data_IF_052201514534
#
_entry.id   IF_052201514534
#
_cell.length_a   1.000
_cell.length_b   1.000
_cell.length_c   1.000
_cell.angle_alpha   90.00
_cell.angle_beta   90.00
_cell.angle_gamma   90.00
#
_symmetry.space_group_name_H-M   'P 1'
#
loop_
_entity.id
_entity.type
_entity.pdbx_description
1 polymer ?
#
# COMPACT_ATOMS: atom_id res chain seq x y z
N UNK A 1 8.33 -65.76 -34.30
CA UNK A 1 7.96 -66.61 -33.23
C UNK A 1 8.62 -65.81 -32.02
N UNK A 2 7.26 -65.45 -30.65
CA UNK A 2 5.83 -65.45 -30.95
C UNK A 2 6.52 -64.73 -28.95
N UNK A 3 5.04 -63.46 -29.90
CA UNK A 3 3.96 -62.91 -28.85
C UNK A 3 3.97 -63.55 -27.12
N UNK A 4 3.11 -62.03 -26.50
CA UNK A 4 3.05 -61.95 -25.31
C UNK A 4 3.66 -63.29 -24.14
N UNK A 5 3.14 -63.01 -22.32
CA UNK A 5 2.51 -60.89 -22.14
C UNK A 5 3.20 -61.50 -20.58
N UNK A 6 2.87 -60.07 -20.26
CA UNK A 6 2.10 -60.03 -18.45
C UNK A 6 3.07 -60.87 -16.99
N UNK A 7 2.84 -59.90 -16.50
CA UNK A 7 2.73 -58.75 -15.38
C UNK A 7 2.92 -58.24 -14.33
N UNK A 8 2.76 -57.13 -13.65
CA UNK A 8 3.08 -57.02 -12.17
C UNK A 8 3.87 -55.45 -12.33
N UNK A 9 2.83 -54.58 -11.84
CA UNK A 9 3.31 -53.33 -11.48
C UNK A 9 3.91 -53.19 -10.14
N UNK A 10 4.95 -52.75 -9.70
CA UNK A 10 4.48 -52.04 -8.27
C UNK A 10 5.35 -50.65 -8.31
N UNK A 11 4.75 -49.65 -8.16
CA UNK A 11 5.11 -47.83 -8.12
C UNK A 11 6.00 -47.68 -7.46
N UNK A 12 6.85 -46.20 -7.33
CA UNK A 12 7.65 -45.31 -7.28
C UNK A 12 8.15 -44.98 -7.77
N UNK A 13 7.80 -43.84 -8.70
CA UNK A 13 8.18 -42.70 -9.37
C UNK A 13 9.04 -41.72 -8.53
N UNK A 14 10.21 -42.18 -7.67
CA UNK A 14 10.84 -40.89 -7.46
C UNK A 14 11.54 -39.89 -8.44
N UNK A 15 10.16 -39.47 -8.74
CA UNK A 15 11.12 -38.01 -9.68
C UNK A 15 11.89 -36.99 -8.99
N UNK A 16 13.36 -37.05 -9.04
CA UNK A 16 14.20 -36.21 -9.15
C UNK A 16 13.93 -35.02 -9.25
N UNK A 17 13.34 -34.32 -9.14
CA UNK A 17 12.71 -33.06 -10.24
C UNK A 17 13.82 -31.94 -9.19
N UNK A 18 15.00 -32.15 -9.96
CA UNK A 18 15.24 -30.29 -9.59
C UNK A 18 15.15 -29.32 -9.61
N UNK A 19 14.56 -28.58 -8.77
CA UNK A 19 14.04 -27.09 -8.19
C UNK A 19 15.12 -26.46 -9.15
N UNK A 20 15.19 -25.57 -10.45
CA UNK A 20 15.57 -24.81 -10.84
C UNK A 20 13.90 -23.28 -10.45
N UNK A 21 14.49 -23.30 -9.14
CA UNK A 21 13.62 -21.85 -9.14
C UNK A 21 14.00 -21.16 -9.79
N UNK A 22 13.49 -20.78 -11.11
CA UNK A 22 13.14 -19.18 -11.93
C UNK A 22 13.07 -18.35 -11.09
N UNK A 23 13.79 -17.79 -10.35
CA UNK A 23 13.90 -16.20 -10.16
C UNK A 23 13.54 -15.28 -10.80
N UNK A 24 12.29 -15.52 -11.20
CA UNK A 24 11.72 -14.25 -12.38
C UNK A 24 9.82 -13.74 -11.94
N UNK A 25 10.37 -13.16 -10.70
CA UNK A 25 8.96 -12.33 -10.43
C UNK A 25 9.66 -10.55 -9.96
N UNK A 26 10.65 -10.53 -10.61
CA UNK A 26 10.51 -9.20 -10.81
C UNK A 26 9.41 -7.78 -10.98
N UNK A 27 8.87 -7.37 -9.68
CA UNK A 27 7.58 -6.91 -9.73
C UNK A 27 6.29 -6.65 -11.23
N UNK A 28 5.51 -7.60 -11.35
CA UNK A 28 4.47 -6.55 -12.07
C UNK A 28 4.11 -5.52 -11.37
N UNK A 29 3.84 -4.60 -11.53
CA UNK A 29 3.37 -3.09 -10.86
C UNK A 29 2.17 -3.58 -10.27
N UNK A 30 2.04 -3.37 -9.06
CA UNK A 30 0.64 -3.91 -8.47
C UNK A 30 -0.47 -2.97 -9.11
N UNK A 31 -0.64 -2.85 -9.83
CA UNK A 31 -1.85 -2.22 -11.07
C UNK A 31 -2.68 -2.02 -9.92
N UNK A 32 -2.84 -1.07 -8.88
CA UNK A 32 -3.99 -0.76 -8.36
C UNK A 32 -5.26 -0.27 -8.97
N UNK A 33 -6.45 -1.00 -9.13
CA UNK A 33 -7.77 -0.58 -9.85
C UNK A 33 -8.22 0.76 -9.32
N UNK A 34 -7.92 1.32 -8.31
CA UNK A 34 -8.31 2.66 -7.48
C UNK A 34 -7.01 3.92 -7.84
N UNK A 35 -8.13 4.79 -8.34
CA UNK A 35 -6.97 5.90 -8.18
C UNK A 35 -6.45 6.68 -7.02
N UNK A 36 -5.14 7.57 -7.14
CA UNK A 36 -4.78 7.84 -5.71
C UNK A 36 -5.58 9.04 -5.47
N UNK A 37 -6.85 9.56 -6.32
CA UNK A 37 -7.48 10.68 -6.25
C UNK A 37 -8.63 10.22 -5.64
N UNK A 38 -8.78 8.91 -6.22
CA UNK A 38 -10.42 8.68 -5.51
C UNK A 38 -10.36 8.51 -4.24
N UNK A 39 -8.60 7.82 -3.34
CA UNK A 39 -8.41 7.64 -2.52
C UNK A 39 -8.59 8.70 -1.28
N UNK A 40 -7.83 9.47 -2.00
CA UNK A 40 -8.26 11.39 -1.52
C UNK A 40 -9.76 11.82 -1.10
N UNK A 41 -10.17 11.54 -2.05
CA UNK A 41 -11.41 12.44 -2.33
C UNK A 41 -12.59 11.02 -0.91
N UNK A 42 -12.21 9.79 -1.01
CA UNK A 42 -12.89 9.08 -0.33
C UNK A 42 -12.38 8.97 1.22
N UNK A 43 -11.04 9.64 1.18
CA UNK A 43 -10.94 10.23 3.12
C UNK A 43 -11.44 11.54 3.14
N UNK A 44 -11.91 12.58 2.31
CA UNK A 44 -12.04 13.53 2.29
C UNK A 44 -13.87 14.08 2.56
N UNK A 45 -14.18 12.95 2.19
CA UNK A 45 -15.64 12.58 2.29
C UNK A 45 -16.24 11.98 3.45
N UNK A 46 -15.38 11.10 4.18
CA UNK A 46 -15.27 10.44 5.60
C UNK A 46 -14.99 11.23 6.68
N UNK A 47 -14.33 12.54 6.65
CA UNK A 47 -14.07 13.61 7.56
C UNK A 47 -15.07 14.33 7.29
N UNK A 48 -15.25 14.93 5.81
CA UNK A 48 -16.76 15.84 5.87
C UNK A 48 -18.09 15.25 7.02
N UNK A 49 -18.33 13.84 6.71
CA UNK A 49 -19.24 13.42 7.50
C UNK A 49 -19.27 13.52 8.93
N UNK A 50 -17.95 13.86 9.54
CA UNK A 50 -17.61 14.29 10.54
C UNK A 50 -17.80 15.71 11.23
N UNK A 51 -19.16 15.77 12.09
CA UNK A 51 -19.67 17.52 12.42
C UNK A 51 -18.45 18.38 12.54
N UNK A 52 -17.27 17.83 13.23
CA UNK A 52 -16.84 19.27 13.76
C UNK A 52 -15.22 19.26 13.29
N UNK A 53 -15.02 18.91 11.50
CA UNK A 53 -14.36 18.80 11.18
C UNK A 53 -14.11 19.77 9.84
N UNK A 54 -13.58 20.99 9.35
CA UNK A 54 -13.64 21.66 8.41
C UNK A 54 -12.79 20.47 7.37
N UNK A 55 -12.90 20.27 5.99
CA UNK A 55 -12.15 19.51 5.23
C UNK A 55 -12.19 20.58 4.12
N UNK A 56 -10.70 20.54 3.16
CA UNK A 56 -10.16 21.29 2.26
C UNK A 56 -9.52 20.42 1.58
N UNK A 57 -9.49 20.78 0.34
CA UNK A 57 -8.79 19.85 -0.41
C UNK A 57 -7.46 20.28 -1.11
N UNK A 58 -6.00 20.29 -0.49
CA UNK A 58 -5.15 21.30 -1.42
C UNK A 58 -4.44 20.87 -1.88
N UNK A 59 -4.62 19.38 -2.99
CA UNK A 59 -4.56 19.16 -4.88
C UNK A 59 -5.19 17.48 -4.31
N UNK A 60 -5.35 17.26 -5.84
CA UNK A 60 -6.46 16.11 -6.27
C UNK A 60 -5.68 15.08 -5.11
N UNK A 61 -4.44 14.93 -4.44
CA UNK A 61 -4.07 13.55 -3.49
C UNK A 61 -3.58 14.09 -1.82
N UNK A 62 -4.23 15.28 -1.61
CA UNK A 62 -3.28 15.78 -0.34
C UNK A 62 -4.90 16.60 0.04
N UNK A 63 -5.35 16.30 1.83
CA UNK A 63 -6.50 16.82 2.15
C UNK A 63 -5.89 17.19 3.51
N UNK A 64 -6.23 18.32 4.29
CA UNK A 64 -6.43 19.26 4.63
C UNK A 64 -7.39 19.39 6.16
N UNK A 65 -7.36 18.82 7.50
CA UNK A 65 -7.98 18.86 7.95
C UNK A 65 -7.79 20.09 9.44
N UNK A 66 -8.66 20.93 8.94
CA UNK A 66 -8.50 22.23 10.21
C UNK A 66 -8.43 22.17 11.49
N UNK A 67 -9.47 21.81 12.45
CA UNK A 67 -9.75 21.21 13.49
C UNK A 67 -8.43 20.45 13.88
N UNK A 68 -8.11 19.65 13.33
CA UNK A 68 -7.06 18.43 13.46
C UNK A 68 -5.78 18.90 13.55
N UNK A 69 -5.76 19.67 13.09
CA UNK A 69 -4.09 20.46 12.47
C UNK A 69 -3.22 19.26 11.62
N UNK A 70 -3.74 18.38 10.36
CA UNK A 70 -3.57 17.09 9.80
C UNK A 70 -3.46 17.49 8.10
N UNK A 71 -2.84 16.67 7.58
CA UNK A 71 -2.57 16.49 6.53
C UNK A 71 -2.56 15.28 6.43
N UNK A 72 -3.41 14.61 5.24
CA UNK A 72 -3.63 13.32 4.72
C UNK A 72 -3.30 13.55 3.63
N UNK A 73 -2.10 13.00 2.58
CA UNK A 73 -1.21 12.81 1.47
C UNK A 73 -1.49 11.58 0.62
N UNK A 74 -1.79 10.92 0.09
CA UNK A 74 -2.13 9.89 -0.71
C UNK A 74 -0.70 9.54 -1.75
N UNK A 75 0.05 8.81 -1.85
CA UNK A 75 0.82 8.15 -2.47
C UNK A 75 0.76 6.75 -3.10
N UNK A 76 1.39 6.78 -4.18
CA UNK A 76 1.05 5.72 -4.85
C UNK A 76 2.16 4.80 -4.13
N UNK A 77 3.17 4.98 -3.78
CA UNK A 77 4.50 4.03 -3.42
C UNK A 77 5.49 4.90 -2.43
N UNK A 78 6.32 4.27 -1.63
CA UNK A 78 7.09 4.61 -0.47
C UNK A 78 8.39 5.25 -1.26
N UNK A 79 8.24 4.95 -2.61
CA UNK A 79 9.72 6.14 -3.96
C UNK A 79 8.59 7.57 -4.29
N UNK A 80 7.89 7.57 -4.36
CA UNK A 80 7.21 9.04 -4.59
C UNK A 80 6.18 9.53 -3.37
N UNK A 81 6.58 8.81 -2.27
CA UNK A 81 6.29 9.64 -1.02
C UNK A 81 7.80 9.94 -0.55
N UNK A 82 8.95 9.46 -0.85
CA UNK A 82 10.40 10.44 -0.71
C UNK A 82 10.77 11.07 -1.49
N UNK A 83 10.36 11.11 -2.33
CA UNK A 83 10.47 12.39 -3.46
C UNK A 83 9.53 14.00 -2.80
N UNK A 84 8.85 14.08 -1.83
CA UNK A 84 8.09 14.77 -0.99
C UNK A 84 8.76 14.92 0.33
N UNK A 85 9.80 14.19 1.08
CA UNK A 85 9.94 14.11 2.05
C UNK A 85 10.78 15.61 3.07
N UNK A 86 10.77 16.01 2.12
CA UNK A 86 11.91 17.05 2.69
C UNK A 86 10.26 18.27 2.97
N UNK A 87 9.09 18.10 1.94
CA UNK A 87 8.22 19.31 1.97
C UNK A 87 7.17 18.29 3.19
N UNK A 88 6.46 17.09 3.41
CA UNK A 88 6.31 16.62 4.63
C UNK A 88 6.63 16.91 6.22
N UNK A 89 8.54 16.88 5.90
CA UNK A 89 9.23 17.73 7.18
C UNK A 89 8.81 18.55 7.43
N UNK A 90 8.43 19.60 6.76
CA UNK A 90 8.87 21.13 6.57
C UNK A 90 7.08 21.59 7.38
N UNK A 91 6.34 20.40 6.89
CA UNK A 91 4.84 20.97 7.46
C UNK A 91 4.76 20.59 8.77
N UNK A 92 5.46 19.64 8.98
CA UNK A 92 5.33 19.09 10.15
C UNK A 92 6.20 20.50 11.27
N UNK A 93 7.09 20.73 11.01
CA UNK A 93 7.87 21.96 11.63
C UNK A 93 7.28 22.52 11.73
N UNK A 94 5.85 23.03 11.28
CA UNK A 94 4.75 24.31 11.24
C UNK A 94 3.87 23.60 12.16
N UNK A 95 3.86 22.53 13.24
CA UNK A 95 2.97 22.21 13.54
C UNK A 95 1.85 21.55 13.41
N UNK A 96 1.73 20.76 12.15
CA UNK A 96 0.66 20.32 11.46
C UNK A 96 1.26 18.66 11.60
N UNK A 97 0.09 17.77 11.65
CA UNK A 97 0.49 16.32 11.51
C UNK A 97 0.21 15.80 10.46
N UNK A 98 1.14 15.05 9.84
CA UNK A 98 0.95 14.64 8.53
C UNK A 98 1.06 12.77 8.38
N UNK A 99 -0.71 12.75 7.63
CA UNK A 99 -0.29 11.46 7.45
C UNK A 99 -0.35 11.20 6.56
N UNK A 100 0.45 10.29 6.03
CA UNK A 100 0.98 9.42 4.80
C UNK A 100 0.26 8.30 4.33
N UNK A 101 -0.03 8.38 3.36
CA UNK A 101 -1.85 7.16 2.61
C UNK A 101 -0.61 6.65 1.78
N UNK A 102 -0.32 5.15 1.94
CA UNK A 102 0.27 4.59 1.06
C UNK A 102 -0.73 2.64 1.11
N UNK A 103 -0.29 2.48 -0.41
CA UNK A 103 -0.80 1.01 -0.53
C UNK A 103 -0.18 0.18 0.78
N UNK A 104 -0.91 -0.76 1.28
CA UNK A 104 -0.63 -1.67 2.49
C UNK A 104 0.68 -2.61 2.06
N UNK A 105 1.07 -2.79 0.55
CA UNK A 105 2.76 -3.41 0.45
C UNK A 105 3.67 -2.67 0.56
N UNK A 106 3.20 -1.41 0.89
CA UNK A 106 4.51 -0.81 0.92
C UNK A 106 4.44 -0.23 1.93
N UNK A 107 4.07 0.04 2.98
CA UNK A 107 3.60 0.21 4.86
C UNK A 107 5.08 -0.18 5.29
N UNK A 108 5.86 -1.33 4.98
CA UNK A 108 6.88 -1.47 6.21
C UNK A 108 8.27 -1.09 5.07
N UNK A 109 8.21 -0.34 3.71
CA UNK A 109 9.21 0.14 3.51
C UNK A 109 9.29 1.64 3.98
N UNK A 110 8.27 2.08 3.39
CA UNK A 110 7.61 3.57 4.20
C UNK A 110 8.19 4.14 5.50
N UNK A 111 8.00 3.00 6.54
CA UNK A 111 8.51 2.63 8.14
C UNK A 111 9.94 2.93 7.98
N UNK A 112 10.28 1.86 7.61
CA UNK A 112 12.00 2.48 7.25
C UNK A 112 12.57 3.09 6.49
N UNK A 113 12.28 4.32 5.55
CA UNK A 113 12.45 5.04 4.73
C UNK A 113 12.30 6.30 5.55
N UNK A 114 10.75 6.66 6.70
CA UNK A 114 10.94 7.62 7.55
C UNK A 114 10.94 7.40 8.65
N UNK A 115 11.45 6.56 9.14
CA UNK A 115 12.29 6.33 10.65
C UNK A 115 12.38 7.66 11.20
N UNK A 116 12.07 8.19 11.90
CA UNK A 116 12.41 8.94 13.44
C UNK A 116 12.04 10.23 12.64
N UNK A 117 11.32 10.40 11.36
CA UNK A 117 9.90 11.52 11.32
C UNK A 117 9.15 12.08 11.99
N UNK A 118 8.59 11.05 12.81
CA UNK A 118 7.02 11.49 13.18
C UNK A 118 6.12 11.28 12.27
N UNK A 119 6.40 11.16 11.26
CA UNK A 119 4.95 10.73 9.63
C UNK A 119 4.14 9.93 10.57
N UNK A 120 2.92 10.06 10.60
CA UNK A 120 1.39 9.14 10.69
C UNK A 120 1.56 8.53 9.29
N UNK A 121 1.63 7.07 9.09
CA UNK A 121 1.50 6.09 7.87
C UNK A 121 0.05 5.97 8.45
N UNK A 122 -0.02 5.30 7.10
CA UNK A 122 -1.85 4.59 7.02
C UNK A 122 -1.43 3.93 6.27
N UNK A 123 -2.29 2.60 6.25
CA UNK A 123 -2.51 1.63 4.74
C UNK A 123 -3.41 1.94 3.53
N UNK A 124 -4.03 1.81 2.67
CA UNK A 124 -5.18 1.58 1.86
C UNK A 124 -4.93 0.35 1.45
N UNK A 125 -6.13 -0.86 1.23
CA UNK A 125 -6.29 -2.03 0.73
C UNK A 125 -7.15 -1.88 -0.38
N UNK A 126 -7.17 -2.45 -1.53
CA UNK A 126 -8.51 -2.45 -2.62
C UNK A 126 -8.23 -4.36 -2.69
N UNK A 127 -9.36 -4.38 -2.42
CA UNK A 127 -9.86 -6.03 -2.79
C UNK A 127 -10.08 -6.20 -3.80
N UNK A 128 -10.67 -5.47 -4.69
CA UNK A 128 -11.46 -5.69 -6.60
C UNK A 128 -12.93 -5.54 -5.89
N UNK A 129 -13.17 -4.63 -4.95
CA UNK A 129 -14.79 -5.36 -4.26
C UNK A 129 -15.44 -3.42 -4.15
N UNK A 130 -14.21 -2.52 -5.14
CA UNK A 130 -14.60 -0.75 -4.93
C UNK A 130 -14.28 -0.45 -3.66
N UNK A 131 -14.42 -1.20 -2.63
CA UNK A 131 -14.90 -0.40 -0.80
C UNK A 131 -13.05 -0.36 -0.62
N UNK A 132 -12.76 0.77 -0.60
CA UNK A 132 -11.43 1.33 0.07
C UNK A 132 -11.58 1.23 1.34
N UNK A 133 -10.24 0.55 2.23
CA UNK A 133 -10.18 0.42 3.65
C UNK A 133 -8.80 1.06 3.94
N UNK A 134 -8.76 0.94 5.18
CA UNK A 134 -7.80 2.05 5.58
C UNK A 134 -6.77 0.98 6.97
N UNK A 135 -5.97 0.70 7.29
CA UNK A 135 -5.66 0.48 8.37
C UNK A 135 -5.59 1.52 9.35
N UNK A 136 -5.19 1.20 10.84
CA UNK A 136 -4.45 1.87 11.94
C UNK A 136 -3.25 2.89 11.44
N UNK A 137 -3.39 3.70 12.17
CA UNK A 137 -2.24 4.96 12.04
C UNK A 137 -0.91 4.06 13.42
N UNK A 138 0.33 3.99 12.19
CA UNK A 138 1.43 3.49 12.54
C UNK A 138 2.58 5.05 12.52
N UNK A 139 3.21 5.09 13.68
CA UNK A 139 4.25 6.15 13.82
C UNK A 139 5.78 5.93 13.15
N UNK A 140 5.82 6.82 12.45
CA UNK A 140 7.35 5.98 11.47
C UNK A 140 8.42 6.98 11.72
#
# INVERSE_FOLDING_TARGET
>A
MSDHAEDTEISTALHRQTYTASMTNVGSPVHHRIAVEDIANTIARRWQDESNTTVRMLTSTAVYLHERKLVEWVFESTKSAADYADILKQIRKRGIDVGVVLPMPELGRAHEEFWGTGLILYGWIDRGDDVIRFTGPEVA
#
